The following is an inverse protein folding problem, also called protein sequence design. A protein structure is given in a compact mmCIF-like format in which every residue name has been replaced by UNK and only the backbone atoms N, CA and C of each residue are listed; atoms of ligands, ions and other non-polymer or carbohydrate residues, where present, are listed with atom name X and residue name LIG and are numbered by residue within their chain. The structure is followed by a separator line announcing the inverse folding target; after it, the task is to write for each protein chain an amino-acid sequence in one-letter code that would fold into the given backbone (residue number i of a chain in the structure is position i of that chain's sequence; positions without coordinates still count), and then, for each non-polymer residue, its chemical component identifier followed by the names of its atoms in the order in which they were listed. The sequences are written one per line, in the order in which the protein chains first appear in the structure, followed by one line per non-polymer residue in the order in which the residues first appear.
data_IF_764566200973
#
_entry.id   IF_764566200973
#
_cell.length_a   1.000
_cell.length_b   1.000
_cell.length_c   1.000
_cell.angle_alpha   90.00
_cell.angle_beta   90.00
_cell.angle_gamma   90.00
#
_symmetry.space_group_name_H-M   'P 1'
#
loop_
_entity.id
_entity.type
_entity.pdbx_description
1 polymer ?
#
# COMPACT_ATOMS: atom_id res chain seq x y z
N UNK A 1 23.41 -2.28 36.45
CA UNK A 1 22.69 -2.37 35.58
C UNK A 1 21.07 -3.18 34.76
N UNK A 2 21.69 -4.41 35.19
CA UNK A 2 20.60 -5.54 34.71
C UNK A 2 19.20 -5.21 35.33
N UNK A 3 19.33 -5.19 36.47
CA UNK A 3 18.26 -5.07 37.97
C UNK A 3 17.28 -4.35 37.79
N UNK A 4 17.04 -3.21 36.93
CA UNK A 4 15.90 -1.94 36.40
C UNK A 4 15.38 -2.69 35.24
N UNK A 5 15.93 -3.36 34.45
CA UNK A 5 14.97 -3.73 33.19
C UNK A 5 14.40 -4.69 33.70
N UNK A 6 14.60 -5.57 34.55
CA UNK A 6 13.50 -6.65 34.56
C UNK A 6 12.24 -6.34 35.72
N UNK A 7 12.83 -5.08 36.92
CA UNK A 7 11.76 -5.03 37.45
C UNK A 7 10.74 -4.20 36.42
N UNK A 8 11.21 -3.37 35.58
CA UNK A 8 10.15 -2.41 34.72
C UNK A 8 9.52 -3.42 33.71
N UNK A 9 10.08 -4.56 33.39
CA UNK A 9 9.40 -5.89 32.62
C UNK A 9 8.21 -6.44 32.93
N UNK A 10 8.68 -6.75 34.46
CA UNK A 10 7.41 -7.12 35.40
C UNK A 10 5.94 -6.49 36.05
N UNK A 11 6.55 -4.57 36.15
CA UNK A 11 5.33 -3.85 35.66
C UNK A 11 4.69 -3.74 34.39
N UNK A 12 5.07 -3.73 33.56
CA UNK A 12 4.59 -4.02 31.89
C UNK A 12 3.83 -5.28 32.19
N UNK A 13 4.28 -6.29 32.16
CA UNK A 13 3.51 -7.32 31.95
C UNK A 13 2.03 -7.46 33.41
N UNK A 14 2.28 -6.90 34.58
CA UNK A 14 0.76 -6.77 35.34
C UNK A 14 0.29 -5.53 34.96
N UNK A 15 0.39 -4.51 33.98
CA UNK A 15 -0.35 -3.80 33.53
C UNK A 15 -0.79 -3.98 32.38
N UNK A 16 -0.30 -4.54 31.06
CA UNK A 16 -1.29 -5.62 30.46
C UNK A 16 -1.78 -6.90 30.83
N UNK A 17 -2.11 -7.90 32.21
CA UNK A 17 -2.82 -8.10 32.58
C UNK A 17 -4.01 -7.19 33.04
N UNK A 18 -3.57 -6.20 33.69
CA UNK A 18 -5.15 -5.04 34.29
C UNK A 18 -5.57 -4.44 32.67
N UNK A 19 -5.32 -4.08 32.06
CA UNK A 19 -5.46 -3.30 30.83
C UNK A 19 -6.22 -4.69 29.84
N UNK A 20 -6.60 -6.09 30.41
CA UNK A 20 -7.38 -7.38 29.91
C UNK A 20 -6.28 -7.16 28.28
N UNK A 21 -5.35 -6.62 28.21
CA UNK A 21 -4.59 -7.05 26.76
C UNK A 21 -3.45 -8.61 27.27
N UNK A 22 -3.65 -9.58 28.16
CA UNK A 22 -3.32 -10.45 28.08
C UNK A 22 -3.80 -11.31 29.20
N UNK A 23 -4.47 -12.31 28.78
CA UNK A 23 -4.73 -13.39 29.88
C UNK A 23 -3.76 -14.06 30.81
N UNK A 24 -4.65 -14.33 32.18
CA UNK A 24 -4.40 -15.00 33.62
C UNK A 24 -2.91 -16.38 33.07
N UNK A 25 -3.29 -16.77 31.82
CA UNK A 25 -2.29 -18.25 31.39
C UNK A 25 -1.08 -17.55 30.75
N UNK A 26 -1.26 -16.55 29.96
CA UNK A 26 -0.02 -15.70 29.05
C UNK A 26 0.29 -15.29 30.31
N UNK A 27 0.02 -14.41 31.18
CA UNK A 27 0.76 -13.69 32.02
C UNK A 27 1.70 -14.99 33.00
N UNK A 28 1.19 -15.54 33.66
CA UNK A 28 2.19 -16.52 34.48
C UNK A 28 3.42 -17.21 33.33
N UNK A 29 2.85 -17.83 31.98
CA UNK A 29 4.15 -17.95 31.05
C UNK A 29 5.03 -16.97 31.01
N UNK A 30 5.10 -15.95 31.04
CA UNK A 30 5.68 -14.89 30.34
C UNK A 30 6.40 -14.45 31.30
N UNK A 31 5.83 -14.46 32.69
CA UNK A 31 6.67 -14.24 34.11
C UNK A 31 7.47 -15.40 34.73
N UNK A 32 7.46 -16.57 34.13
CA UNK A 32 8.11 -17.62 34.64
C UNK A 32 9.40 -17.65 33.48
N UNK A 33 8.84 -17.42 32.64
CA UNK A 33 9.96 -17.30 31.05
C UNK A 33 11.14 -15.80 31.84
N UNK A 34 10.38 -14.88 32.33
CA UNK A 34 11.12 -13.88 32.59
C UNK A 34 12.23 -13.84 34.05
N UNK A 35 11.68 -14.74 34.59
CA UNK A 35 12.35 -15.10 35.59
C UNK A 35 13.80 -16.12 35.62
N UNK A 36 13.45 -17.01 34.76
CA UNK A 36 14.49 -18.25 33.95
C UNK A 36 15.36 -17.23 33.35
N UNK A 37 15.46 -16.51 32.37
CA UNK A 37 16.13 -15.51 31.72
C UNK A 37 17.58 -15.31 32.92
N UNK A 38 16.59 -14.45 33.95
CA UNK A 38 17.24 -13.90 35.38
C UNK A 38 18.29 -15.03 35.92
N UNK A 39 17.96 -15.88 36.08
CA UNK A 39 18.86 -17.30 36.69
C UNK A 39 20.10 -17.09 35.82
N UNK A 40 19.87 -17.49 34.24
CA UNK A 40 20.59 -17.60 33.81
C UNK A 40 21.84 -16.47 33.32
N UNK A 41 21.51 -15.55 33.11
CA UNK A 41 22.42 -14.33 33.07
C UNK A 41 23.31 -13.70 34.34
N UNK A 42 22.41 -14.23 35.44
CA UNK A 42 23.30 -13.79 36.75
C UNK A 42 24.54 -15.20 36.83
N UNK A 43 24.37 -15.87 36.52
CA UNK A 43 25.20 -17.16 36.15
C UNK A 43 26.55 -17.50 35.37
N UNK A 44 26.45 -16.51 34.18
CA UNK A 44 27.17 -16.27 32.73
C UNK A 44 28.16 -14.97 33.35
N UNK A 45 27.78 -13.86 33.89
CA UNK A 45 28.59 -12.97 34.52
C UNK A 45 29.94 -12.63 35.44
N UNK A 46 30.46 -14.34 35.63
CA UNK A 46 31.27 -14.65 36.63
C UNK A 46 32.10 -15.28 36.03
N UNK A 47 33.10 -15.12 35.09
CA UNK A 47 34.67 -15.25 35.41
C UNK A 47 35.64 -14.75 33.88
N UNK A 48 36.22 -13.68 34.22
CA UNK A 48 37.67 -13.55 33.25
C UNK A 48 39.11 -14.56 33.15
N UNK A 49 39.52 -14.25 31.68
CA UNK A 49 40.88 -13.94 31.50
C UNK A 49 41.00 -13.55 30.08
N UNK A 50 42.28 -13.09 29.57
CA UNK A 50 43.06 -12.57 28.89
C UNK A 50 44.43 -12.52 28.99
N UNK A 51 45.49 -13.34 27.74
CA UNK A 51 45.95 -11.80 27.12
C UNK A 51 46.83 -12.71 25.30
N UNK A 52 47.34 -11.06 24.50
CA UNK A 52 48.45 -11.01 24.38
C UNK A 52 48.48 -10.84 22.71
N UNK A 53 48.60 -9.90 22.12
CA UNK A 53 50.00 -9.37 21.09
C UNK A 53 51.11 -9.97 20.61
N UNK A 54 50.76 -9.14 19.22
CA UNK A 54 52.15 -8.95 18.26
C UNK A 54 52.15 -8.22 17.08
N UNK A 55 53.39 -7.20 16.83
CA UNK A 55 53.43 -5.91 16.14
C UNK A 55 53.60 -6.08 14.60
N UNK A 56 53.78 -5.09 13.83
CA UNK A 56 53.84 -5.02 12.14
C UNK A 56 55.81 -5.55 11.76
N UNK A 57 56.04 -4.77 11.00
CA UNK A 57 56.40 -3.86 10.23
C UNK A 57 55.86 -3.60 8.51
N UNK A 58 56.15 -2.52 8.58
CA UNK A 58 55.76 -1.32 6.77
C UNK A 58 57.12 -1.49 5.69
N UNK A 59 56.45 -1.25 4.49
CA UNK A 59 56.94 -1.01 3.33
C UNK A 59 56.09 0.36 2.25
N UNK A 60 56.91 1.04 1.98
CA UNK A 60 56.58 2.35 1.27
C UNK A 60 56.57 1.78 -0.10
N UNK A 61 55.93 2.96 -1.10
CA UNK A 61 55.88 2.67 -2.48
C UNK A 61 54.65 3.94 -3.28
N UNK A 62 54.93 4.71 -3.66
CA UNK A 62 54.32 5.83 -4.12
C UNK A 62 53.23 5.62 -5.53
N UNK A 63 52.05 6.07 -5.98
CA UNK A 63 52.08 6.60 -6.83
C UNK A 63 51.16 6.46 -8.58
N UNK A 64 49.73 6.09 -7.99
CA UNK A 64 49.25 6.77 -9.66
C UNK A 64 47.69 7.33 -9.36
N UNK A 65 47.37 8.52 -9.77
CA UNK A 65 46.40 9.48 -9.45
C UNK A 65 44.67 8.78 -9.99
N UNK A 66 43.52 9.19 -9.55
CA UNK A 66 42.41 8.41 -9.65
C UNK A 66 41.83 9.49 -10.88
N UNK A 67 41.51 8.41 -11.87
CA UNK A 67 40.52 9.46 -13.13
C UNK A 67 38.86 9.92 -12.35
N UNK A 68 38.98 11.35 -12.75
CA UNK A 68 37.43 11.93 -12.62
C UNK A 68 36.78 11.77 -13.61
N UNK A 69 35.42 11.06 -13.57
CA UNK A 69 34.41 11.15 -14.56
C UNK A 69 33.11 11.94 -14.15
N UNK A 70 33.18 13.42 -14.04
CA UNK A 70 32.29 14.25 -13.78
C UNK A 70 31.12 13.83 -14.98
N UNK A 71 29.89 13.37 -14.15
CA UNK A 71 28.63 14.07 -15.21
C UNK A 71 28.55 15.33 -14.96
N UNK A 72 27.81 16.12 -15.30
CA UNK A 72 27.22 17.72 -15.41
C UNK A 72 25.86 17.40 -15.05
N UNK A 73 25.55 18.11 -14.09
CA UNK A 73 23.69 18.72 -13.28
C UNK A 73 23.59 19.47 -14.21
N UNK A 74 22.30 19.38 -14.54
CA UNK A 74 21.80 20.35 -15.16
C UNK A 74 20.59 21.38 -13.53
N UNK A 75 20.76 22.72 -13.55
CA UNK A 75 19.80 22.71 -12.38
C UNK A 75 19.01 23.69 -12.73
N UNK A 76 17.61 23.66 -12.51
CA UNK A 76 16.90 24.91 -12.76
C UNK A 76 16.41 25.02 -11.00
N UNK A 77 16.76 26.16 -10.49
CA UNK A 77 16.05 26.89 -9.60
C UNK A 77 15.17 27.83 -9.74
N UNK A 78 14.13 27.63 -8.88
CA UNK A 78 13.25 29.48 -8.40
C UNK A 78 11.74 29.10 -9.04
N UNK A 79 10.64 29.63 -8.38
CA UNK A 79 10.55 30.71 -7.06
C UNK A 79 9.21 30.30 -6.52
N UNK A 80 9.04 30.59 -5.24
CA UNK A 80 8.25 31.09 -3.85
C UNK A 80 7.19 30.70 -3.99
N UNK A 81 6.71 30.22 -2.99
CA UNK A 81 5.47 30.67 -2.06
C UNK A 81 4.33 31.78 -1.88
N UNK A 82 3.17 31.64 -2.02
CA UNK A 82 2.08 32.51 -1.44
C UNK A 82 0.62 31.67 -1.31
N UNK A 83 0.10 30.98 -0.41
CA UNK A 83 -0.63 31.73 0.24
C UNK A 83 -2.15 31.90 0.11
N UNK A 84 -2.83 31.12 0.68
CA UNK A 84 -4.37 31.64 0.76
C UNK A 84 -5.09 30.40 0.53
N UNK A 85 -5.82 29.99 2.18
CA UNK A 85 -7.53 29.65 2.09
C UNK A 85 -8.60 30.15 0.95
N UNK A 86 -9.53 28.82 1.57
CA UNK A 86 -10.98 28.69 0.88
C UNK A 86 -11.08 27.76 -0.18
N UNK A 87 -11.99 26.88 -0.46
CA UNK A 87 -13.43 27.21 -0.26
C UNK A 87 -13.94 25.95 -0.12
N UNK A 88 -14.94 26.27 1.01
CA UNK A 88 -16.14 25.33 1.62
C UNK A 88 -17.50 25.29 0.68
N UNK A 89 -17.56 24.26 0.16
CA UNK A 89 -18.81 23.76 -0.37
C UNK A 89 -20.19 24.43 -0.59
N UNK A 90 -20.40 25.31 -1.34
CA UNK A 90 -21.98 25.31 -1.46
C UNK A 90 -22.74 24.65 -2.79
N UNK A 91 -24.27 24.52 -2.56
CA UNK A 91 -24.96 24.19 -3.26
C UNK A 91 -25.14 22.88 -3.96
N UNK A 92 -25.97 22.20 -3.57
CA UNK A 92 -26.74 21.43 -4.24
C UNK A 92 -28.25 21.22 -3.11
N UNK A 93 -29.08 22.12 -3.58
CA UNK A 93 -30.36 22.31 -3.00
C UNK A 93 -31.40 21.46 -4.05
N UNK A 94 -32.41 21.01 -3.20
CA UNK A 94 -33.65 20.59 -4.06
C UNK A 94 -33.67 19.12 -4.76
N UNK A 95 -34.74 18.18 -3.64
CA UNK A 95 -35.89 18.11 -4.40
C UNK A 95 -36.31 16.79 -3.66
N UNK A 96 -37.26 17.09 -2.41
CA UNK A 96 -37.77 16.04 -1.27
C UNK A 96 -39.41 15.87 -2.12
N UNK A 97 -39.72 14.82 -2.66
CA UNK A 97 -40.95 14.09 -3.44
C UNK A 97 -41.32 13.66 -1.99
N UNK A 98 -42.20 14.03 -1.14
CA UNK A 98 -42.75 13.77 -0.31
C UNK A 98 -44.06 13.21 -1.23
N UNK A 99 -43.95 12.01 -0.77
CA UNK A 99 -45.23 11.08 -1.62
C UNK A 99 -46.35 11.05 -0.23
N UNK A 100 -47.90 11.59 -0.09
CA UNK A 100 -48.70 11.66 1.05
C UNK A 100 -49.00 9.98 1.26
N UNK A 101 -49.05 9.61 2.28
CA UNK A 101 -49.90 9.00 3.38
C UNK A 101 -51.53 8.65 2.75
N UNK A 102 -52.42 7.43 2.08
CA UNK A 102 -53.65 7.74 2.36
C UNK A 102 -53.53 6.72 3.09
N UNK A 103 -54.43 6.78 3.45
CA UNK A 103 -54.94 5.17 4.62
C UNK A 103 -56.14 4.12 3.61
N UNK A 104 -56.28 3.44 3.79
CA UNK A 104 -57.40 2.67 3.49
C UNK A 104 -56.99 1.11 3.25
N UNK A 105 -57.65 0.22 4.47
CA UNK A 105 -57.91 -1.14 3.91
C UNK A 105 -59.21 -1.27 4.07
N UNK A 106 -59.81 -2.60 3.52
CA UNK A 106 -59.14 -3.83 3.62
C UNK A 106 -59.71 -4.38 2.70
N UNK A 107 -59.59 -5.78 2.32
CA UNK A 107 -60.09 -7.24 1.97
C UNK A 107 -60.41 -7.43 1.13
N UNK A 108 -59.34 -8.07 0.30
CA UNK A 108 -59.84 -9.57 -0.32
C UNK A 108 -58.73 -10.60 -0.74
N UNK A 109 -58.57 -11.77 -0.41
CA UNK A 109 -57.66 -12.67 -0.15
C UNK A 109 -57.77 -13.35 -1.97
N UNK A 110 -56.06 -12.76 -2.10
CA UNK A 110 -55.99 -13.58 -3.71
C UNK A 110 -55.17 -15.09 -3.32
N UNK A 111 -55.95 -16.17 -3.61
CA UNK A 111 -54.79 -17.24 -4.13
C UNK A 111 -54.15 -16.89 -4.12
N UNK A 112 -52.29 -16.59 -3.81
CA UNK A 112 -51.18 -17.07 -4.49
C UNK A 112 -51.38 -18.48 -4.95
N UNK A 113 -51.30 -18.96 -6.48
CA UNK A 113 -50.87 -20.12 -7.02
C UNK A 113 -49.07 -19.77 -6.61
N UNK A 114 -48.73 -20.83 -6.04
CA UNK A 114 -47.17 -20.89 -5.76
C UNK A 114 -46.44 -21.20 -7.11
N UNK A 115 -46.36 -20.43 -8.07
CA UNK A 115 -45.04 -20.60 -9.19
C UNK A 115 -44.29 -20.96 -8.51
N UNK A 116 -43.39 -22.48 -8.60
CA UNK A 116 -42.34 -22.90 -8.51
C UNK A 116 -40.87 -22.01 -9.45
N UNK A 117 -40.18 -21.26 -8.30
CA UNK A 117 -39.01 -20.91 -9.30
C UNK A 117 -38.63 -21.83 -9.70
N UNK A 118 -37.87 -21.45 -11.31
CA UNK A 118 -37.04 -22.41 -11.62
C UNK A 118 -35.61 -22.68 -10.87
N UNK A 119 -35.40 -24.05 -11.48
CA UNK A 119 -33.85 -24.46 -10.64
C UNK A 119 -33.02 -23.53 -11.24
N UNK A 120 -31.88 -22.84 -9.98
CA UNK A 120 -30.80 -21.56 -10.34
C UNK A 120 -30.03 -22.24 -11.21
N UNK A 121 -29.70 -21.66 -12.64
CA UNK A 121 -29.31 -22.22 -13.82
C UNK A 121 -27.61 -22.04 -13.15
N UNK A 122 -26.66 -22.90 -12.90
CA UNK A 122 -25.44 -22.74 -13.00
C UNK A 122 -24.51 -21.82 -13.90
N UNK A 123 -23.78 -20.87 -13.55
CA UNK A 123 -23.43 -19.48 -13.94
C UNK A 123 -23.19 -20.25 -15.79
N UNK A 124 -23.73 -20.03 -16.30
CA UNK A 124 -23.21 -20.90 -17.85
C UNK A 124 -21.49 -19.76 -17.70
N UNK A 125 -20.42 -20.98 -18.29
CA UNK A 125 -19.41 -20.72 -18.15
C UNK A 125 -18.90 -19.15 -18.83
N UNK A 126 -18.30 -18.05 -18.22
CA UNK A 126 -17.89 -16.89 -19.10
C UNK A 126 -16.83 -17.38 -20.90
N UNK A 127 -17.78 -17.09 -21.77
CA UNK A 127 -17.65 -17.35 -22.92
C UNK A 127 -16.47 -16.12 -23.57
N UNK A 128 -16.12 -14.74 -22.71
CA UNK A 128 -15.06 -14.72 -22.76
C UNK A 128 -14.19 -14.63 -21.99
N UNK A 129 -13.95 -15.47 -20.90
CA UNK A 129 -13.05 -16.10 -20.52
C UNK A 129 -12.45 -17.28 -21.25
N UNK A 130 -12.89 -17.78 -22.04
CA UNK A 130 -12.35 -18.59 -22.54
C UNK A 130 -11.26 -17.95 -24.36
N UNK A 131 -11.81 -17.07 -24.42
CA UNK A 131 -11.18 -16.69 -25.28
C UNK A 131 -9.09 -16.24 -25.06
N UNK A 132 -8.36 -16.34 -25.98
CA UNK A 132 -7.34 -15.84 -25.76
C UNK A 132 -7.01 -13.91 -24.73
N UNK A 133 -6.04 -14.36 -24.05
CA UNK A 133 -6.18 -12.72 -22.93
C UNK A 133 -5.81 -11.30 -23.75
N UNK A 134 -5.63 -11.48 -25.11
CA UNK A 134 -5.33 -10.72 -26.40
C UNK A 134 -6.81 -9.99 -26.61
N UNK A 135 -7.56 -11.14 -27.00
CA UNK A 135 -8.92 -10.27 -26.65
C UNK A 135 -9.74 -10.10 -26.43
N UNK A 136 -10.05 -10.92 -24.89
CA UNK A 136 -9.91 -10.64 -23.67
C UNK A 136 -9.86 -8.70 -23.00
N UNK A 137 -8.86 -8.95 -23.55
CA UNK A 137 -8.31 -7.62 -23.17
C UNK A 137 -8.51 -6.00 -23.95
N UNK A 138 -8.45 -6.42 -25.55
CA UNK A 138 -9.22 -5.65 -26.71
C UNK A 138 -11.16 -5.67 -26.21
N UNK A 139 -11.22 -6.45 -25.86
CA UNK A 139 -13.24 -6.36 -25.50
C UNK A 139 -12.85 -5.63 -24.31
N UNK A 140 -12.14 -5.49 -23.19
CA UNK A 140 -12.38 -4.81 -22.08
C UNK A 140 -11.80 -3.54 -22.09
N UNK A 141 -11.08 -3.19 -23.15
CA UNK A 141 -10.54 -1.90 -23.59
C UNK A 141 -11.99 -1.56 -24.09
N UNK A 142 -12.07 -1.83 -25.38
CA UNK A 142 -13.78 -0.91 -26.07
C UNK A 142 -14.87 -0.83 -25.16
N UNK A 143 -14.61 -2.22 -24.32
CA UNK A 143 -15.84 -1.38 -23.45
C UNK A 143 -15.58 -0.46 -22.37
N UNK A 144 -14.54 0.28 -21.99
CA UNK A 144 -14.73 1.35 -21.24
C UNK A 144 -14.40 2.55 -22.35
N UNK A 145 -13.69 2.29 -23.39
CA UNK A 145 -12.78 3.78 -24.34
C UNK A 145 -13.86 3.64 -25.27
N UNK A 146 -14.38 2.95 -25.68
CA UNK A 146 -14.66 2.62 -27.37
C UNK A 146 -13.54 2.19 -28.29
N UNK A 147 -14.59 2.50 -29.48
CA UNK A 147 -13.00 2.42 -30.56
C UNK A 147 -11.65 3.21 -31.10
N UNK A 148 -12.27 4.88 -29.75
CA UNK A 148 -11.70 5.86 -30.27
C UNK A 148 -10.41 6.40 -29.44
N UNK A 149 -9.86 7.09 -29.11
CA UNK A 149 -9.18 7.89 -28.08
C UNK A 149 -8.70 7.44 -26.90
N UNK A 150 -7.66 6.79 -25.92
CA UNK A 150 -7.78 6.04 -25.17
C UNK A 150 -7.49 7.51 -23.62
N UNK A 151 -7.91 8.68 -24.08
CA UNK A 151 -7.72 9.27 -23.31
C UNK A 151 -8.77 9.97 -22.03
N UNK A 152 -8.69 10.18 -21.20
CA UNK A 152 -9.67 10.70 -20.41
C UNK A 152 -9.46 11.68 -19.02
N UNK A 153 -10.28 12.77 -19.67
CA UNK A 153 -10.22 13.83 -18.58
C UNK A 153 -11.08 13.85 -17.11
N UNK A 154 -10.30 13.72 -16.01
CA UNK A 154 -10.71 13.21 -14.87
C UNK A 154 -10.99 14.22 -13.91
N UNK A 155 -10.39 15.43 -14.01
CA UNK A 155 -10.40 17.00 -13.51
C UNK A 155 -10.03 18.11 -14.43
N UNK A 156 -10.54 19.13 -14.47
CA UNK A 156 -10.12 19.85 -14.90
C UNK A 156 -9.12 20.38 -15.59
N UNK A 157 -7.88 19.52 -15.04
CA UNK A 157 -6.31 19.79 -15.05
C UNK A 157 -5.88 19.05 -15.10
N UNK A 158 -6.71 17.58 -15.60
CA UNK A 158 -6.38 15.90 -14.92
C UNK A 158 -6.52 14.89 -16.40
N UNK A 159 -5.80 15.39 -17.26
CA UNK A 159 -5.87 14.13 -18.80
C UNK A 159 -5.05 13.16 -18.58
N UNK A 160 -5.32 11.77 -18.51
CA UNK A 160 -4.47 10.79 -18.23
C UNK A 160 -4.51 10.13 -20.38
N UNK A 161 -4.02 10.03 -20.58
CA UNK A 161 -3.54 8.97 -21.29
C UNK A 161 -3.60 7.63 -21.37
N UNK A 162 -4.13 6.80 -21.58
CA UNK A 162 -4.17 5.19 -20.71
C UNK A 162 -3.85 4.11 -21.82
N UNK A 163 -2.66 3.89 -21.56
CA UNK A 163 -1.96 2.96 -22.23
C UNK A 163 -1.13 1.00 -21.42
N UNK A 164 -1.45 0.12 -22.26
CA UNK A 164 -0.97 -1.24 -21.58
C UNK A 164 -2.11 -1.39 -20.29
N UNK A 165 -1.82 -2.61 -19.50
CA UNK A 165 -3.24 -2.83 -18.57
C UNK A 165 -3.23 -4.23 -18.67
N UNK A 166 -4.04 -4.89 -17.60
CA UNK A 166 -4.43 -6.40 -17.25
C UNK A 166 -5.29 -6.32 -17.43
N UNK A 167 -6.28 -7.14 -17.27
CA UNK A 167 -7.79 -7.87 -17.07
C UNK A 167 -7.46 -8.95 -16.28
N UNK A 168 -8.16 -8.21 -14.93
CA UNK A 168 -7.96 -9.85 -13.88
C UNK A 168 -9.47 -9.99 -13.50
N UNK A 169 -9.39 -10.92 -13.11
CA UNK A 169 -10.50 -11.67 -12.61
C UNK A 169 -11.07 -12.27 -11.64
N UNK A 170 -11.75 -11.04 -10.48
CA UNK A 170 -11.98 -11.12 -9.56
C UNK A 170 -13.47 -11.75 -9.10
N UNK A 171 -13.54 -12.53 -7.79
CA UNK A 171 -14.61 -12.86 -7.45
C UNK A 171 -16.27 -11.90 -7.56
N UNK A 172 -16.07 -10.98 -8.09
CA UNK A 172 -17.51 -10.31 -8.21
C UNK A 172 -17.59 -10.16 -9.57
N UNK A 173 -16.14 -9.85 -10.76
CA UNK A 173 -16.29 -9.18 -11.70
C UNK A 173 -15.25 -9.50 -12.44
N UNK A 174 -14.44 -9.31 -13.52
CA UNK A 174 -13.68 -8.77 -14.19
C UNK A 174 -12.95 -7.49 -14.43
N UNK A 175 -12.06 -6.89 -13.78
CA UNK A 175 -11.67 -5.90 -13.87
C UNK A 175 -10.61 -5.23 -14.84
N UNK A 176 -10.73 -4.26 -15.23
CA UNK A 176 -9.48 -3.56 -16.07
C UNK A 176 -8.80 -2.89 -15.53
N UNK A 177 -7.33 -3.18 -15.34
CA UNK A 177 -6.00 -2.08 -14.64
C UNK A 177 -5.78 -1.83 -15.48
N UNK A 178 -5.45 -0.12 -15.97
CA UNK A 178 -4.54 0.45 -17.03
C UNK A 178 -3.84 1.44 -16.73
N UNK A 179 -2.57 1.63 -16.91
CA UNK A 179 -1.89 2.38 -16.93
C UNK A 179 -2.25 3.99 -17.58
N UNK A 180 -1.98 5.01 -17.12
CA UNK A 180 -2.32 6.28 -16.92
C UNK A 180 -1.00 6.64 -17.06
N UNK A 181 -1.22 7.73 -18.49
CA UNK A 181 -0.07 8.83 -18.46
C UNK A 181 -0.60 10.32 -18.27
N UNK A 182 0.04 10.99 -17.32
CA UNK A 182 -0.55 12.18 -17.11
C UNK A 182 0.00 13.45 -18.01
N UNK A 183 -0.32 14.36 -18.15
CA UNK A 183 0.45 15.68 -18.96
C UNK A 183 1.58 15.87 -18.60
N UNK A 184 2.85 15.86 -19.04
CA UNK A 184 4.32 16.77 -18.31
C UNK A 184 4.15 17.83 -18.10
N UNK A 185 3.64 18.72 -18.29
CA UNK A 185 3.59 19.77 -17.93
C UNK A 185 2.20 20.47 -18.37
N UNK A 186 2.02 21.33 -17.16
CA UNK A 186 2.29 21.28 -16.03
C UNK A 186 2.29 19.71 -15.39
N UNK A 187 3.60 19.48 -14.57
CA UNK A 187 3.70 18.13 -13.85
C UNK A 187 2.41 17.82 -13.02
N UNK A 188 1.58 16.98 -13.99
CA UNK A 188 0.43 15.33 -13.41
C UNK A 188 1.40 14.27 -12.94
N UNK A 189 0.64 13.88 -12.10
CA UNK A 189 0.93 12.51 -11.69
C UNK A 189 0.62 11.38 -12.49
N UNK A 190 1.19 10.68 -12.40
CA UNK A 190 0.72 9.22 -13.41
C UNK A 190 -0.12 8.61 -12.90
N UNK A 191 -1.40 7.27 -13.05
CA UNK A 191 -2.14 6.83 -12.62
C UNK A 191 -2.29 5.32 -12.92
N UNK A 192 -3.00 4.67 -11.97
CA UNK A 192 -3.55 3.16 -12.85
C UNK A 192 -5.36 3.83 -12.76
N UNK A 193 -5.69 3.66 -13.74
CA UNK A 193 -6.87 3.40 -13.87
C UNK A 193 -7.47 1.66 -13.80
N UNK A 194 -8.97 1.93 -13.19
CA UNK A 194 -9.73 0.68 -12.29
C UNK A 194 -10.87 1.09 -13.03
N UNK A 195 -11.11 0.55 -13.76
CA UNK A 195 -12.29 -0.11 -14.69
C UNK A 195 -13.56 -1.21 -14.20
N UNK A 196 -14.28 -1.65 -13.50
CA UNK A 196 -15.32 -3.02 -13.01
C UNK A 196 -16.19 -2.92 -14.54
N UNK A 197 -15.88 -4.46 -14.52
CA UNK A 197 -17.14 -4.66 -16.23
C UNK A 197 -17.65 -5.51 -15.39
N UNK A 198 -18.61 -5.59 -15.89
CA UNK A 198 -19.84 -6.82 -16.57
C UNK A 198 -19.28 -8.01 -17.40
N UNK A 199 -20.00 -9.04 -17.48
CA UNK A 199 -20.00 -9.97 -19.02
C UNK A 199 -22.02 -9.79 -19.63
N UNK A 200 -21.60 -8.77 -20.85
CA UNK A 200 -22.87 -8.80 -21.66
C UNK A 200 -23.55 -10.62 -22.43
N UNK A 201 -23.87 -10.68 -22.96
CA UNK A 201 -24.63 -11.83 -23.77
C UNK A 201 -23.91 -11.17 -25.10
N UNK A 202 -23.61 -12.40 -25.74
CA UNK A 202 -22.84 -11.97 -26.86
C UNK A 202 -21.31 -11.77 -27.13
N UNK A 203 -20.45 -11.83 -25.87
CA UNK A 203 -19.18 -12.01 -25.44
C UNK A 203 -18.91 -10.65 -25.73
N UNK A 204 -19.34 -9.54 -24.85
CA UNK A 204 -18.98 -8.30 -24.90
C UNK A 204 -18.80 -8.42 -23.39
N UNK A 205 -18.41 -6.69 -23.07
CA UNK A 205 -17.87 -6.35 -21.59
C UNK A 205 -19.34 -4.97 -21.50
N UNK A 206 -19.69 -4.72 -20.44
CA UNK A 206 -20.09 -3.48 -20.21
C UNK A 206 -20.03 -2.80 -19.16
N UNK A 207 -19.26 -1.51 -18.67
CA UNK A 207 -18.82 -0.52 -18.00
C UNK A 207 -19.92 -0.96 -16.47
N UNK A 208 -19.10 -1.08 -15.21
CA UNK A 208 -20.21 -1.13 -13.86
C UNK A 208 -19.54 -0.10 -12.90
N UNK A 209 -17.97 0.54 -12.32
CA UNK A 209 -17.62 1.33 -11.85
C UNK A 209 -16.13 1.87 -12.40
N UNK A 210 -16.15 3.02 -12.42
CA UNK A 210 -14.97 3.76 -13.09
C UNK A 210 -14.33 4.58 -12.08
N UNK A 211 -12.88 3.94 -11.88
CA UNK A 211 -11.57 4.79 -11.02
C UNK A 211 -10.71 4.90 -11.34
N UNK A 212 -10.91 6.17 -12.62
CA UNK A 212 -9.53 6.84 -13.49
C UNK A 212 -8.22 6.89 -12.77
N UNK A 213 -8.10 7.42 -11.60
CA UNK A 213 -7.05 7.96 -11.02
C UNK A 213 -7.14 7.12 -9.44
N UNK A 214 -7.26 5.93 -9.24
CA UNK A 214 -7.51 4.79 -7.90
C UNK A 214 -6.00 4.94 -7.87
N UNK A 215 -4.82 4.64 -8.29
CA UNK A 215 -3.88 5.33 -7.32
C UNK A 215 -3.06 5.91 -7.94
N UNK A 216 -2.19 6.94 -7.51
CA UNK A 216 -1.52 7.82 -7.58
C UNK A 216 -0.04 7.32 -8.09
N UNK A 217 0.57 8.21 -9.34
CA UNK A 217 1.64 7.81 -9.90
C UNK A 217 2.89 8.77 -9.78
N UNK A 218 3.61 8.71 -10.43
CA UNK A 218 5.13 9.32 -9.78
C UNK A 218 5.11 10.90 -10.56
N UNK A 219 5.88 11.59 -10.10
CA UNK A 219 5.72 13.08 -10.21
C UNK A 219 5.76 13.71 -11.79
N UNK A 220 6.24 12.42 -12.30
CA UNK A 220 6.50 13.15 -14.35
C UNK A 220 5.40 12.53 -15.12
N UNK A 221 4.39 12.21 -14.32
CA UNK A 221 3.28 11.87 -15.82
C UNK A 221 3.09 10.05 -15.76
N UNK A 222 4.40 9.36 -15.18
CA UNK A 222 4.36 8.19 -15.71
C UNK A 222 3.60 7.43 -14.08
N UNK A 223 2.96 6.18 -14.66
CA UNK A 223 2.49 5.30 -14.26
C UNK A 223 3.08 4.68 -12.98
N UNK A 224 2.78 4.19 -11.60
CA UNK A 224 3.47 3.51 -10.84
C UNK A 224 3.99 2.59 -11.50
N UNK A 225 4.93 2.01 -10.48
CA UNK A 225 5.22 0.49 -10.83
C UNK A 225 3.94 -0.58 -9.99
N UNK A 226 3.68 -1.66 -10.32
CA UNK A 226 2.52 -2.31 -10.18
C UNK A 226 2.68 -3.74 -10.00
N UNK A 227 1.95 -4.54 -9.50
CA UNK A 227 1.63 -5.83 -9.11
C UNK A 227 0.44 -6.26 -8.17
N UNK A 228 -0.09 -7.53 -8.74
CA UNK A 228 -1.00 -7.86 -8.07
C UNK A 228 -0.58 -9.01 -7.42
N UNK A 229 -1.23 -8.93 -5.66
CA UNK A 229 -1.04 -9.95 -4.54
C UNK A 229 -2.34 -10.18 -4.43
N UNK A 230 -2.13 -11.71 -3.74
CA UNK A 230 -3.06 -12.29 -3.54
C UNK A 230 -2.84 -13.13 -1.73
N UNK A 231 -2.16 -12.87 -1.15
CA UNK A 231 -1.35 -13.37 -0.06
C UNK A 231 -1.52 -12.25 0.95
N UNK A 232 -1.73 -10.97 0.52
CA UNK A 232 -1.99 -10.40 1.58
C UNK A 232 -3.85 -10.30 2.25
N UNK A 233 -4.26 -10.52 1.56
CA UNK A 233 -5.83 -10.27 1.58
C UNK A 233 -6.37 -11.58 0.92
N UNK A 234 -8.12 -12.12 1.14
CA UNK A 234 -8.78 -12.94 0.85
C UNK A 234 -9.18 -12.24 -0.78
N UNK A 235 -9.53 -10.79 -0.93
CA UNK A 235 -9.51 -10.25 -2.34
C UNK A 235 -8.47 -9.99 -2.94
N UNK A 236 -8.22 -9.04 -4.42
CA UNK A 236 -6.71 -9.24 -4.84
C UNK A 236 -6.58 -8.00 -4.04
N UNK A 237 -5.42 -7.79 -4.03
CA UNK A 237 -4.43 -6.33 -3.74
C UNK A 237 -3.74 -6.37 -4.88
N UNK A 238 -3.86 -4.23 -5.08
CA UNK A 238 -2.83 -4.20 -5.95
C UNK A 238 -1.34 -3.50 -4.79
N UNK A 239 -0.55 -4.01 -5.03
CA UNK A 239 0.64 -3.14 -4.19
C UNK A 239 1.48 -2.33 -6.05
N UNK A 240 1.60 -1.13 -5.57
CA UNK A 240 1.69 -0.13 -6.56
C UNK A 240 3.30 0.20 -5.85
N UNK A 241 4.42 0.99 -6.35
CA UNK A 241 5.34 1.81 -6.14
C UNK A 241 5.37 3.16 -6.74
N UNK A 242 5.40 4.35 -6.41
CA UNK A 242 5.40 5.28 -6.86
C UNK A 242 6.38 6.78 -6.12
N UNK A 243 7.01 7.43 -6.72
CA UNK A 243 8.21 8.27 -6.06
C UNK A 243 8.77 9.10 -7.44
N UNK A 244 9.96 9.89 -7.01
CA UNK A 244 10.70 10.68 -8.37
C UNK A 244 12.49 10.18 -7.45
N UNK A 245 13.22 11.55 -7.90
CA UNK A 245 13.95 11.97 -7.30
C UNK A 245 13.77 14.00 -7.31
N UNK A 246 14.34 14.43 -6.10
CA UNK A 246 14.38 15.51 -5.37
C UNK A 246 15.71 15.89 -5.20
N UNK A 247 16.31 16.90 -5.99
CA UNK A 247 18.17 17.49 -5.56
C UNK A 247 18.83 16.35 -4.80
N UNK A 248 19.15 14.98 -5.44
CA UNK A 248 19.87 13.94 -5.16
C UNK A 248 18.90 13.40 -3.96
N UNK A 249 18.26 13.29 -3.73
CA UNK A 249 17.00 12.35 -2.93
C UNK A 249 16.18 11.88 -3.97
N UNK A 250 16.13 10.14 -3.57
CA UNK A 250 15.24 9.38 -4.30
C UNK A 250 14.32 9.08 -2.97
N UNK A 251 13.15 9.37 -3.70
CA UNK A 251 12.11 8.31 -2.33
C UNK A 251 10.54 7.97 -3.04
N UNK A 252 10.12 6.64 -2.57
CA UNK A 252 9.91 5.96 -3.30
C UNK A 252 8.61 5.37 -2.09
N UNK A 253 7.02 5.46 -2.50
CA UNK A 253 6.20 5.34 -1.41
C UNK A 253 5.43 4.35 -2.02
N UNK A 254 5.05 2.98 -1.20
CA UNK A 254 4.34 1.62 -1.56
C UNK A 254 2.66 1.52 -1.32
N UNK A 255 2.20 1.23 -2.07
CA UNK A 255 0.62 1.81 -1.67
C UNK A 255 -0.15 0.38 -1.84
N UNK A 256 -1.17 -0.18 -1.08
CA UNK A 256 -1.62 -1.03 -0.93
C UNK A 256 -3.25 -0.70 -1.04
N UNK A 257 -3.50 -1.04 -2.40
CA UNK A 257 -5.17 -1.29 -2.74
C UNK A 257 -5.49 -2.55 -2.93
N UNK A 258 -6.61 -2.61 -2.31
CA UNK A 258 -7.69 -3.78 -2.09
C UNK A 258 -8.80 -3.21 -3.18
N UNK A 259 -9.26 -5.07 -4.38
CA UNK A 259 -9.90 -4.27 -5.10
C UNK A 259 -11.61 -5.30 -4.18
N UNK A 260 -12.03 -4.15 -4.34
CA UNK A 260 -13.56 -4.70 -3.24
C UNK A 260 -14.86 -4.51 -4.40
N UNK A 261 -16.21 -5.08 -4.09
CA UNK A 261 -17.03 -5.23 -5.04
C UNK A 261 -17.54 -3.35 -5.12
N UNK A 262 -17.54 -2.82 -4.58
CA UNK A 262 -17.65 -1.43 -4.34
C UNK A 262 -16.75 -0.67 -4.52
N UNK A 263 -15.73 -1.05 -5.02
CA UNK A 263 -14.25 -0.19 -5.71
C UNK A 263 -12.96 -0.71 -4.82
N UNK A 264 -12.43 0.52 -5.55
CA UNK A 264 -10.72 -0.08 -5.24
C UNK A 264 -10.54 0.59 -3.55
N UNK A 265 -10.25 0.09 -2.75
CA UNK A 265 -9.59 1.05 -1.19
C UNK A 265 -8.42 0.92 -1.06
N UNK A 266 -7.56 1.65 -0.79
CA UNK A 266 -6.29 1.78 -0.16
C UNK A 266 -6.80 1.35 1.64
N UNK A 267 -5.35 0.45 1.58
CA UNK A 267 -5.61 -0.09 2.88
C UNK A 267 -4.07 0.83 3.56
N UNK A 268 -2.93 0.73 2.85
CA UNK A 268 -1.88 1.40 4.01
C UNK A 268 -1.30 2.01 2.25
N UNK A 269 -0.24 2.83 2.98
CA UNK A 269 0.70 3.80 2.32
C UNK A 269 1.85 3.70 3.35
N UNK A 270 3.52 3.76 2.95
CA UNK A 270 4.40 3.94 3.60
C UNK A 270 5.57 4.14 2.76
N UNK A 271 6.66 4.87 3.36
CA UNK A 271 7.58 4.80 2.70
C UNK A 271 8.50 3.66 2.39
N UNK A 272 8.94 3.28 1.15
CA UNK A 272 9.42 2.20 0.37
C UNK A 272 10.86 2.44 0.17
N UNK A 273 11.29 3.30 -0.44
CA UNK A 273 12.71 3.52 -0.97
C UNK A 273 12.78 4.97 -0.20
N UNK A 274 14.47 5.30 0.45
CA UNK A 274 14.79 6.16 0.67
C UNK A 274 16.49 6.29 0.17
N UNK A 275 16.69 6.92 -0.59
CA UNK A 275 18.11 6.92 -1.19
C UNK A 275 18.58 8.80 -1.04
N UNK A 276 20.16 8.55 -0.27
CA UNK A 276 20.42 10.42 -0.41
C UNK A 276 22.12 10.31 -0.76
N UNK A 277 22.34 9.09 -1.29
CA UNK A 277 23.46 9.04 -1.68
C UNK A 277 24.06 10.38 -2.87
N UNK A 278 23.01 11.23 -3.28
CA UNK A 278 22.74 11.71 -4.75
C UNK A 278 22.98 13.64 -4.24
N UNK A 279 22.94 13.62 -2.84
CA UNK A 279 22.69 15.11 -1.95
C UNK A 279 23.48 14.83 -0.55
N UNK A 280 24.52 14.03 -0.48
CA UNK A 280 25.24 13.91 0.65
C UNK A 280 26.64 13.72 -0.08
N UNK A 281 27.76 14.44 0.22
CA UNK A 281 28.78 14.21 -0.54
C UNK A 281 30.08 13.16 0.39
N UNK A 282 29.33 13.12 1.92
CA UNK A 282 30.05 11.82 2.45
C UNK A 282 28.94 11.58 3.54
N UNK A 283 28.56 9.58 3.58
CA UNK A 283 27.80 9.24 4.59
C UNK A 283 26.47 9.30 4.10
N UNK A 284 25.91 9.39 2.64
CA UNK A 284 24.20 8.91 2.44
C UNK A 284 23.81 8.15 3.29
N UNK A 285 22.53 7.88 3.49
CA UNK A 285 21.68 6.71 3.55
C UNK A 285 20.59 6.35 2.44
N UNK A 286 20.61 4.72 3.04
CA UNK A 286 20.39 3.89 1.87
C UNK A 286 18.74 3.09 2.75
N UNK A 287 18.10 3.20 1.92
CA UNK A 287 16.70 2.32 2.68
C UNK A 287 16.18 1.32 1.71
N UNK A 288 15.54 -0.12 1.70
CA UNK A 288 15.00 -0.23 0.91
C UNK A 288 14.17 -1.48 1.24
N UNK A 289 12.82 -1.25 1.25
CA UNK A 289 11.62 -1.40 2.07
C UNK A 289 11.05 -3.03 1.20
N UNK A 290 11.41 -4.38 1.60
CA UNK A 290 10.26 -5.20 1.14
C UNK A 290 9.38 -5.73 1.96
N UNK A 291 8.15 -6.57 1.87
CA UNK A 291 6.98 -6.98 2.30
C UNK A 291 7.70 -8.23 3.02
N UNK A 292 7.53 -8.94 4.13
CA UNK A 292 8.31 -10.16 4.37
C UNK A 292 7.21 -10.43 5.60
N UNK A 293 6.85 -11.54 5.81
CA UNK A 293 6.31 -12.50 6.90
C UNK A 293 4.88 -12.10 7.19
N UNK A 294 3.85 -12.33 5.86
CA UNK A 294 3.06 -12.09 5.50
C UNK A 294 2.08 -12.72 5.98
N UNK A 295 1.01 -12.36 7.55
CA UNK A 295 0.14 -13.15 7.58
C UNK A 295 -1.47 -12.75 7.09
N UNK A 296 -1.91 -13.21 6.58
CA UNK A 296 -3.16 -12.94 5.74
C UNK A 296 -4.04 -12.60 6.56
N UNK A 297 -5.22 -11.50 5.74
CA UNK A 297 -6.21 -11.00 6.65
C UNK A 297 -5.56 -10.24 8.04
N UNK A 298 -4.31 -10.32 8.18
CA UNK A 298 -4.21 -9.96 9.73
C UNK A 298 -2.79 -8.80 9.64
N UNK A 299 -1.46 -9.53 9.22
CA UNK A 299 -0.68 -8.96 9.58
C UNK A 299 0.57 -8.99 8.05
N UNK A 300 1.33 -7.89 8.09
CA UNK A 300 2.65 -8.20 7.07
C UNK A 300 3.61 -7.63 8.18
N UNK A 301 5.29 -7.68 7.66
CA UNK A 301 6.33 -7.04 8.07
C UNK A 301 6.98 -5.91 6.62
N UNK A 302 7.01 -5.17 7.04
CA UNK A 302 8.20 -4.61 5.79
C UNK A 302 9.03 -4.22 6.58
N UNK A 303 10.36 -5.04 5.63
CA UNK A 303 11.73 -5.19 6.17
C UNK A 303 12.73 -4.50 5.70
N UNK A 304 13.25 -3.53 6.00
CA UNK A 304 14.09 -2.26 5.60
C UNK A 304 15.29 -2.91 5.31
N UNK A 305 16.26 -3.11 4.34
CA UNK A 305 17.81 -3.42 4.12
C UNK A 305 18.56 -2.05 3.86
N UNK A 306 19.93 -1.64 3.69
CA UNK A 306 20.41 -0.57 3.54
C UNK A 306 21.39 -0.16 4.90
N UNK A 307 21.39 1.02 4.83
CA UNK A 307 22.28 1.67 5.82
C UNK A 307 21.75 1.35 7.40
N UNK A 308 20.92 1.12 7.85
CA UNK A 308 20.39 -0.28 8.65
C UNK A 308 19.27 -1.33 8.64
N UNK A 309 19.38 -2.20 9.32
CA UNK A 309 18.18 -2.94 9.07
C UNK A 309 17.49 -2.56 10.39
N UNK A 310 15.55 -2.34 9.45
CA UNK A 310 14.65 -1.98 10.44
C UNK A 310 13.66 -2.81 10.13
N UNK A 311 12.70 -3.14 11.03
CA UNK A 311 11.58 -4.11 10.49
C UNK A 311 10.23 -3.52 11.03
N UNK A 312 9.58 -2.96 10.10
CA UNK A 312 8.25 -2.24 10.87
C UNK A 312 7.13 -3.29 10.66
N UNK A 313 6.23 -3.33 11.14
CA UNK A 313 4.84 -4.73 11.25
C UNK A 313 4.13 -3.65 11.53
N UNK A 314 3.45 -4.40 10.99
CA UNK A 314 1.72 -3.66 10.08
C UNK A 314 0.30 -4.63 10.57
N UNK A 315 -0.41 -4.05 11.15
CA UNK A 315 -1.77 -4.99 12.12
C UNK A 315 -2.59 -4.46 10.89
N UNK A 316 -3.44 -5.38 10.71
CA UNK A 316 -4.81 -4.58 10.10
C UNK A 316 -5.50 -4.53 11.52
N UNK A 317 -5.98 -3.04 11.36
CA UNK A 317 -7.44 -2.39 12.19
C UNK A 317 -8.88 -2.12 10.83
N UNK A 318 -9.63 -2.97 11.40
CA UNK A 318 -10.66 -3.12 10.49
C UNK A 318 -10.24 -2.75 8.70
N UNK A 319 -10.50 -2.18 7.94
CA UNK A 319 -10.37 -2.14 6.99
C UNK A 319 -8.96 -2.01 6.01
N UNK A 320 -8.01 -1.24 7.24
CA UNK A 320 -6.83 -0.26 7.52
C UNK A 320 -5.46 -0.96 7.88
N UNK A 321 -4.24 -1.05 6.88
CA UNK A 321 -3.42 -1.52 8.09
C UNK A 321 -2.48 -0.34 8.86
N UNK A 322 -2.18 -0.60 10.34
CA UNK A 322 -1.03 0.73 10.75
C UNK A 322 -0.07 -0.57 10.97
N UNK A 323 1.09 0.88 10.78
CA UNK A 323 2.14 0.45 11.71
C UNK A 323 2.56 0.40 13.13
N UNK A 324 3.05 -0.54 13.79
CA UNK A 324 2.75 -0.49 14.86
C UNK A 324 4.36 0.01 15.17
N UNK A 325 4.70 1.30 16.37
CA UNK A 325 5.47 1.98 16.78
C UNK A 325 6.75 0.26 17.25
N UNK A 326 8.21 0.23 16.80
CA UNK A 326 9.07 -0.61 17.42
C UNK A 326 9.38 0.14 19.52
N UNK A 327 9.25 -0.68 20.07
CA UNK A 327 9.09 -1.08 21.34
C UNK A 327 9.67 0.19 22.29
N UNK A 328 9.38 1.23 21.84
CA UNK A 328 9.96 2.59 22.48
C UNK A 328 9.32 3.98 22.71
N UNK A 329 7.85 3.00 22.15
CA UNK A 329 7.05 4.50 22.13
C UNK A 329 6.62 5.77 21.65
N UNK A 330 7.75 6.18 20.69
CA UNK A 330 7.25 7.06 20.04
C UNK A 330 6.18 6.62 18.95
N UNK A 331 4.88 7.57 18.66
CA UNK A 331 3.72 7.80 17.76
C UNK A 331 4.32 7.56 16.66
N UNK A 332 3.76 6.35 15.71
CA UNK A 332 4.24 6.45 14.37
C UNK A 332 4.97 7.67 13.67
N UNK A 333 6.03 7.43 13.42
CA UNK A 333 7.17 8.28 12.31
C UNK A 333 7.79 7.26 11.55
N UNK A 334 7.45 7.82 10.27
CA UNK A 334 7.75 6.78 9.51
C UNK A 334 9.22 6.30 9.83
N UNK A 335 9.17 5.09 9.67
CA UNK A 335 10.50 4.19 9.85
C UNK A 335 11.84 4.22 9.29
N UNK A 336 11.80 5.23 8.36
CA UNK A 336 13.00 5.49 7.16
C UNK A 336 12.55 6.75 6.87
N UNK A 337 13.84 7.91 6.99
CA UNK A 337 13.56 9.26 6.62
C UNK A 337 12.59 9.47 5.52
N UNK A 338 11.90 10.38 5.70
CA UNK A 338 10.95 10.91 4.61
C UNK A 338 11.29 12.13 3.83
N UNK A 339 10.99 12.20 2.57
CA UNK A 339 10.83 13.07 1.53
C UNK A 339 9.18 13.72 2.00
#
# INVERSE_FOLDING_TARGET
MATDDHLSRLERLTRLREAGALSAEEFDREKAQLLQWHEATVTTASSPEDPENKAMPAQDGEGRAPGKRRWPFAALAGLTLLGGSGWALAHRGGATSSVAMADAAPGVARKASATQSPPTAKPAPSAIRSLPEEKQMDLAFDAVFGLGEREMRVTEDAVYTYAKGKLVWASFGPVLIVEGNGEPYPAGLGTLGIFYLREMHGAKFAETGRWPDAVTGSIMGNPPQWKIRRDILDGLVIESTAGGVWQGYVCDAKTLTELTPTGPRSLVTFDSHYDSSGATEDGGQTYDGTIVNVVRNRSFDVRFDGSRLITQHFVRKGTHYVSLPAADGEESKSAIPTC
#
